data_IF_704163853640
#
_entry.id   IF_704163853640
#
_cell.length_a   1.000
_cell.length_b   1.000
_cell.length_c   1.000
_cell.angle_alpha   90.00
_cell.angle_beta   90.00
_cell.angle_gamma   90.00
#
_symmetry.space_group_name_H-M   'P 1'
#
loop_
_entity.id
_entity.type
_entity.pdbx_description
1 polymer ?
#
# COMPACT_ATOMS: atom_id res chain seq x y z
N UNK A 1 11.34 -19.66 27.57
CA UNK A 1 11.51 -18.84 26.39
C UNK A 1 12.69 -18.12 25.66
N UNK A 2 13.85 -18.89 25.18
CA UNK A 2 14.57 -17.45 24.96
C UNK A 2 14.21 -16.27 24.58
N UNK A 3 15.27 -15.09 25.47
CA UNK A 3 14.84 -14.05 24.85
C UNK A 3 15.27 -13.73 23.33
N UNK A 4 16.03 -14.58 22.93
CA UNK A 4 16.38 -14.32 21.34
C UNK A 4 15.30 -14.64 20.73
N UNK A 5 14.22 -15.62 20.74
CA UNK A 5 13.60 -15.94 20.24
C UNK A 5 12.05 -14.92 19.92
N UNK A 6 11.66 -14.26 21.43
CA UNK A 6 11.26 -13.20 21.06
C UNK A 6 11.59 -11.98 20.93
N UNK A 7 12.97 -12.00 20.33
CA UNK A 7 13.63 -10.51 19.73
C UNK A 7 13.29 -10.47 18.27
N UNK A 8 12.94 -12.18 17.51
CA UNK A 8 13.03 -12.36 16.43
C UNK A 8 11.83 -11.24 15.33
N UNK A 9 10.65 -11.33 16.12
CA UNK A 9 9.88 -10.46 15.00
C UNK A 9 10.06 -9.23 15.28
N UNK A 10 10.19 -8.99 16.20
CA UNK A 10 10.23 -7.83 16.20
C UNK A 10 11.64 -6.56 15.97
N UNK A 11 12.84 -7.62 15.54
CA UNK A 11 14.02 -7.22 14.49
C UNK A 11 13.39 -7.19 13.01
N UNK A 12 12.52 -8.20 12.70
CA UNK A 12 11.81 -8.06 11.20
C UNK A 12 10.97 -6.84 11.06
N UNK A 13 10.05 -6.30 12.39
CA UNK A 13 9.42 -4.92 11.97
C UNK A 13 9.89 -3.69 12.11
N UNK A 14 11.85 -3.86 12.75
CA UNK A 14 12.59 -3.05 12.72
C UNK A 14 13.32 -2.70 11.43
N UNK A 15 13.32 -3.92 10.29
CA UNK A 15 13.80 -3.97 9.37
C UNK A 15 12.80 -3.66 8.28
N UNK A 16 11.48 -3.68 8.44
CA UNK A 16 10.65 -3.34 7.73
C UNK A 16 10.58 -2.00 7.93
N UNK A 17 10.69 -1.07 8.89
CA UNK A 17 10.55 0.07 9.10
C UNK A 17 12.38 0.91 8.40
N UNK A 18 13.01 0.26 8.49
CA UNK A 18 14.46 0.55 7.93
C UNK A 18 14.18 1.03 6.34
N UNK A 19 13.37 0.15 5.83
CA UNK A 19 13.49 0.53 4.49
C UNK A 19 12.26 1.25 4.15
N UNK A 20 11.03 1.62 4.72
CA UNK A 20 10.44 2.81 4.95
C UNK A 20 11.01 3.82 5.21
N UNK A 21 12.10 4.06 5.75
CA UNK A 21 12.67 5.33 5.95
C UNK A 21 13.73 5.16 4.65
N UNK A 22 14.39 4.54 4.26
CA UNK A 22 14.97 4.12 3.17
C UNK A 22 14.29 4.71 1.72
N UNK A 23 13.25 4.20 1.51
CA UNK A 23 11.75 5.12 0.85
C UNK A 23 11.57 6.73 0.81
N UNK A 24 11.64 7.01 2.13
CA UNK A 24 11.53 8.12 2.44
C UNK A 24 12.68 8.54 1.37
N UNK A 25 13.90 8.76 1.63
CA UNK A 25 15.15 8.54 0.91
C UNK A 25 14.88 9.03 -0.35
N UNK A 26 14.35 7.61 -0.87
CA UNK A 26 14.71 7.48 -2.55
C UNK A 26 13.26 8.75 -3.22
N UNK A 27 12.64 8.37 -2.82
CA UNK A 27 11.58 9.61 -2.65
C UNK A 27 11.87 11.16 -2.94
N UNK A 28 12.91 11.63 -1.99
CA UNK A 28 13.67 12.78 -2.02
C UNK A 28 14.37 13.04 -2.92
N UNK A 29 15.08 12.11 -3.27
CA UNK A 29 16.28 11.95 -4.44
C UNK A 29 15.38 11.80 -5.97
N UNK A 30 14.13 11.64 -6.19
CA UNK A 30 13.59 11.45 -7.08
C UNK A 30 13.41 9.97 -7.81
N UNK A 31 14.13 8.77 -7.15
CA UNK A 31 13.97 7.67 -7.41
C UNK A 31 13.21 6.93 -7.10
N UNK A 32 11.67 6.99 -7.46
CA UNK A 32 10.30 6.50 -7.36
C UNK A 32 10.67 5.02 -7.54
N UNK A 33 11.17 4.59 -8.31
CA UNK A 33 11.46 3.24 -8.39
C UNK A 33 11.90 2.21 -7.45
N UNK A 34 12.77 2.96 -6.69
CA UNK A 34 14.19 2.29 -5.54
C UNK A 34 13.07 2.94 -4.05
N UNK A 35 12.26 3.65 -4.54
CA UNK A 35 11.22 4.13 -3.28
C UNK A 35 9.75 2.89 -2.98
N UNK A 36 9.66 2.46 -4.16
CA UNK A 36 8.37 1.40 -4.52
C UNK A 36 9.05 0.02 -4.12
N UNK A 37 10.29 0.09 -5.11
CA UNK A 37 11.40 -1.24 -4.11
C UNK A 37 10.88 -1.74 -2.81
N UNK A 38 11.39 -0.11 -2.09
CA UNK A 38 11.80 -0.85 -0.32
C UNK A 38 10.35 -0.87 0.01
N UNK A 39 9.19 -0.03 -0.25
CA UNK A 39 7.91 -0.36 0.41
C UNK A 39 7.57 -1.99 0.24
N UNK A 40 8.24 -2.30 -0.75
CA UNK A 40 7.47 -3.68 -1.17
C UNK A 40 8.54 -4.75 -0.24
N UNK A 41 9.45 -4.06 -0.28
CA UNK A 41 10.13 -5.42 0.75
C UNK A 41 10.09 -4.96 2.08
N UNK A 42 9.97 -3.81 2.67
CA UNK A 42 9.07 -3.71 4.00
C UNK A 42 7.84 -4.42 4.27
N UNK A 43 6.56 -4.86 3.48
CA UNK A 43 5.94 -5.21 3.38
C UNK A 43 6.06 -6.54 3.42
N UNK A 44 6.91 -7.37 2.64
CA UNK A 44 7.50 -8.62 2.94
C UNK A 44 8.03 -8.64 4.40
N UNK A 45 8.64 -7.95 4.81
CA UNK A 45 9.17 -8.20 5.92
C UNK A 45 8.33 -7.72 7.70
N UNK A 46 7.41 -6.88 7.31
CA UNK A 46 6.23 -6.58 8.27
C UNK A 46 5.29 -8.17 7.89
N UNK A 47 5.03 -8.77 6.46
CA UNK A 47 4.23 -9.70 6.93
C UNK A 47 4.92 -11.20 7.53
N UNK A 48 6.21 -11.02 7.63
CA UNK A 48 6.66 -11.95 8.29
C UNK A 48 6.99 -11.93 9.52
N UNK A 49 6.96 -11.10 10.20
CA UNK A 49 7.15 -10.54 11.84
C UNK A 49 5.74 -11.04 12.04
N UNK A 50 5.13 -10.59 11.43
CA UNK A 50 3.67 -11.29 12.16
C UNK A 50 3.24 -12.98 11.90
N UNK A 51 4.15 -13.35 10.92
CA UNK A 51 3.94 -15.10 10.86
C UNK A 51 4.87 -15.52 11.81
N UNK A 52 5.77 -15.00 11.88
CA UNK A 52 6.86 -14.75 13.11
C UNK A 52 6.55 -15.32 14.71
N UNK A 53 6.41 -14.22 14.85
CA UNK A 53 4.95 -13.92 16.08
C UNK A 53 4.16 -15.26 16.93
N UNK A 54 3.40 -15.65 15.47
CA UNK A 54 2.61 -16.49 15.60
C UNK A 54 2.69 -17.91 15.45
N UNK A 55 3.82 -18.20 15.03
CA UNK A 55 4.41 -19.75 14.51
C UNK A 55 5.87 -19.77 15.99
N UNK A 56 6.03 -18.91 16.57
CA UNK A 56 7.28 -19.12 17.62
C UNK A 56 6.35 -18.83 18.92
N UNK A 57 5.16 -18.85 18.75
CA UNK A 57 4.57 -17.82 19.97
C UNK A 57 5.09 -17.21 20.70
N UNK A 58 5.69 -15.78 19.78
CA UNK A 58 6.28 -14.87 20.41
C UNK A 58 5.68 -13.49 20.84
N UNK A 59 3.91 -13.74 20.55
CA UNK A 59 3.51 -12.11 20.47
C UNK A 59 3.80 -11.97 21.88
N UNK A 60 3.60 -10.34 22.00
CA UNK A 60 4.23 -9.21 22.95
C UNK A 60 3.35 -8.22 22.56
N UNK A 61 3.00 -7.05 23.63
CA UNK A 61 2.60 -5.75 23.84
C UNK A 61 3.50 -4.73 23.17
N UNK A 62 4.62 -5.12 23.49
CA UNK A 62 5.48 -4.20 22.41
C UNK A 62 5.81 -4.39 20.95
N UNK A 63 5.61 -5.80 20.59
CA UNK A 63 5.93 -6.04 19.59
C UNK A 63 4.40 -5.89 18.81
N UNK A 64 3.40 -5.64 19.26
CA UNK A 64 2.05 -5.12 18.72
C UNK A 64 2.03 -3.73 18.71
N UNK A 65 2.50 -2.90 19.29
CA UNK A 65 3.08 -1.57 18.97
C UNK A 65 4.44 -1.07 18.25
N UNK A 66 5.07 -1.54 18.46
CA UNK A 66 5.96 -1.22 17.50
C UNK A 66 6.15 -1.51 15.76
N UNK A 67 4.80 -2.88 15.60
CA UNK A 67 4.49 -3.15 14.28
C UNK A 67 3.43 -1.81 13.73
N UNK A 68 2.69 -1.46 14.94
CA UNK A 68 1.76 -0.34 14.32
C UNK A 68 2.95 0.99 14.18
N UNK A 69 3.83 1.61 14.77
CA UNK A 69 4.07 2.51 14.31
C UNK A 69 5.45 2.31 13.45
N UNK A 70 5.92 1.09 12.80
CA UNK A 70 6.79 0.74 11.94
C UNK A 70 5.91 0.95 10.77
N UNK A 71 4.82 0.34 10.96
CA UNK A 71 3.31 0.47 9.83
C UNK A 71 3.58 1.73 9.14
N UNK A 72 3.33 3.20 10.11
CA UNK A 72 2.62 4.13 9.90
C UNK A 72 4.31 4.99 9.47
N UNK A 73 5.30 4.88 9.62
CA UNK A 73 6.60 5.04 8.85
C UNK A 73 6.14 4.42 7.18
N UNK A 74 6.68 3.25 7.25
CA UNK A 74 6.48 2.28 5.84
C UNK A 74 5.26 2.13 4.98
N UNK A 75 4.45 2.72 5.30
CA UNK A 75 2.89 2.50 4.77
C UNK A 75 2.35 3.53 4.62
N UNK A 76 2.43 4.76 5.36
CA UNK A 76 1.89 5.85 5.86
C UNK A 76 2.81 7.00 5.26
N UNK A 77 3.52 6.99 5.85
CA UNK A 77 4.98 8.62 5.73
C UNK A 77 5.25 8.54 4.37
N UNK A 78 6.09 7.11 3.88
CA UNK A 78 6.63 6.69 2.75
C UNK A 78 5.94 7.26 1.45
N UNK A 79 4.70 6.58 1.49
CA UNK A 79 3.71 6.93 0.25
C UNK A 79 3.48 8.42 0.52
N UNK A 80 3.22 8.91 1.26
CA UNK A 80 3.01 10.47 1.44
C UNK A 80 4.04 11.30 0.76
N UNK A 81 5.44 10.59 1.13
CA UNK A 81 6.67 11.83 0.31
C UNK A 81 7.04 11.27 -1.12
N UNK A 82 6.54 9.98 -1.12
CA UNK A 82 6.19 9.55 -3.13
C UNK A 82 5.95 10.57 -3.26
N UNK A 83 4.30 10.62 -3.36
CA UNK A 83 3.73 11.77 -3.81
C UNK A 83 3.63 12.98 -3.85
N UNK A 84 4.47 13.28 -2.80
CA UNK A 84 4.74 15.03 -2.68
C UNK A 84 5.66 15.11 -3.46
N UNK A 85 6.72 14.68 -3.36
CA UNK A 85 7.85 15.00 -4.23
C UNK A 85 7.88 14.51 -5.69
N UNK A 86 6.76 13.79 -6.01
CA UNK A 86 5.97 13.30 -7.66
C UNK A 86 5.57 14.66 -7.75
N UNK A 87 4.66 15.10 -6.87
CA UNK A 87 3.72 16.69 -7.02
C UNK A 87 4.40 17.64 -7.27
N UNK A 88 5.46 17.67 -6.57
CA UNK A 88 6.34 18.97 -6.64
C UNK A 88 7.19 18.86 -8.02
N UNK A 89 7.96 18.06 -8.31
CA UNK A 89 8.67 18.03 -9.80
C UNK A 89 7.93 18.10 -11.16
N UNK A 90 6.05 17.77 -11.47
CA UNK A 90 5.10 18.13 -12.25
C UNK A 90 4.09 18.82 -11.70
N UNK A 91 4.39 19.36 -10.90
CA UNK A 91 2.98 20.61 -10.95
C UNK A 91 3.95 21.92 -11.26
N UNK A 92 3.50 22.19 -12.95
CA UNK A 92 4.14 23.23 -13.22
C UNK A 92 3.27 24.91 -12.95
N UNK A 93 2.52 25.58 -11.98
CA UNK A 93 1.66 25.85 -11.81
C UNK A 93 2.34 27.19 -10.58
N UNK A 94 2.57 28.17 -10.99
CA UNK A 94 3.05 29.53 -9.67
C UNK A 94 1.50 29.42 -8.76
N UNK A 95 0.22 29.13 -9.11
CA UNK A 95 -0.68 29.39 -8.42
C UNK A 95 -0.74 28.12 -7.05
N UNK A 96 -0.49 27.01 -7.25
CA UNK A 96 -0.23 25.94 -6.97
C UNK A 96 0.98 25.50 -6.05
N UNK A 97 1.85 26.14 -5.67
CA UNK A 97 2.78 25.90 -4.84
C UNK A 97 2.67 24.67 -3.52
N UNK A 98 1.57 24.93 -3.11
CA UNK A 98 1.08 24.83 -1.47
C UNK A 98 0.14 23.05 -1.97
N UNK A 99 -0.08 23.09 -3.28
CA UNK A 99 -1.03 21.64 -3.53
C UNK A 99 -0.12 20.59 -3.09
N UNK A 100 1.17 20.19 -3.85
CA UNK A 100 1.68 19.10 -3.00
C UNK A 100 1.84 18.64 -1.24
N UNK A 101 1.32 19.47 -0.99
CA UNK A 101 1.38 19.04 0.40
C UNK A 101 -0.22 18.36 1.05
N UNK A 102 -1.08 18.39 0.35
CA UNK A 102 -1.99 17.82 0.17
C UNK A 102 -1.73 16.45 0.32
N UNK A 103 -0.74 15.60 -0.28
CA UNK A 103 -0.33 14.01 0.37
C UNK A 103 0.01 13.39 1.63
N UNK A 104 0.32 14.92 2.49
CA UNK A 104 0.28 14.39 3.45
C UNK A 104 -1.30 13.73 4.45
N UNK A 105 -2.08 14.05 3.88
CA UNK A 105 -3.10 13.43 3.83
C UNK A 105 -2.86 11.75 3.91
N UNK A 106 -2.29 10.78 3.45
CA UNK A 106 -2.27 10.09 3.27
C UNK A 106 -1.32 9.38 4.76
N UNK A 107 0.11 10.11 5.39
CA UNK A 107 0.05 9.37 6.54
C UNK A 107 -1.13 9.94 7.80
N UNK A 108 -1.51 10.88 7.70
CA UNK A 108 -2.38 11.04 8.51
C UNK A 108 -4.10 10.24 8.81
N UNK A 109 -4.12 9.67 7.59
CA UNK A 109 -5.26 8.89 7.78
C UNK A 109 -4.54 7.28 7.79
N UNK A 110 -3.51 7.27 7.39
CA UNK A 110 -3.39 6.00 7.71
C UNK A 110 -2.92 5.63 9.16
N UNK A 111 -2.50 6.92 10.21
CA UNK A 111 -2.45 6.90 11.55
C UNK A 111 -3.80 6.59 12.40
N UNK A 112 -4.52 7.52 11.71
CA UNK A 112 -6.09 7.17 11.89
C UNK A 112 -6.60 5.87 11.96
N UNK A 113 -6.51 5.22 10.55
CA UNK A 113 -6.74 3.41 10.47
C UNK A 113 -6.13 2.91 11.35
N UNK A 114 -4.86 2.91 11.52
CA UNK A 114 -3.81 1.93 12.31
C UNK A 114 -4.70 2.30 13.84
N UNK A 115 -4.49 3.35 14.13
CA UNK A 115 -4.91 3.23 16.08
C UNK A 115 -7.14 2.62 15.50
N UNK A 116 -7.95 3.27 14.81
CA UNK A 116 -8.65 2.30 15.05
C UNK A 116 -8.76 0.81 14.84
N UNK A 117 -7.56 0.40 14.11
CA UNK A 117 -7.75 -1.10 13.63
C UNK A 117 -7.00 -1.85 15.50
N UNK A 118 -6.50 -0.88 15.90
CA UNK A 118 -5.97 -1.54 17.43
C UNK A 118 -7.15 -1.57 18.29
N UNK A 119 -7.99 -0.84 18.25
CA UNK A 119 -9.14 -1.00 19.08
C UNK A 119 -10.31 -1.60 18.54
N UNK A 120 -10.41 -1.88 17.65
CA UNK A 120 -11.89 -2.32 16.60
C UNK A 120 -11.54 -4.41 16.91
N UNK A 121 -12.56 -4.62 17.63
CA UNK A 121 -12.38 -6.53 18.09
C UNK A 121 -13.20 -7.07 16.61
N UNK A 122 -13.96 -6.32 15.75
CA UNK A 122 -14.85 -6.44 14.79
C UNK A 122 -13.89 -6.81 13.52
N UNK A 123 -12.75 -6.87 13.42
CA UNK A 123 -11.68 -6.98 12.19
C UNK A 123 -10.94 -8.47 12.48
N UNK A 124 -11.67 -9.28 13.15
CA UNK A 124 -10.99 -10.72 13.01
C UNK A 124 -11.24 -11.23 11.92
N UNK A 125 -11.86 -11.41 11.04
CA UNK A 125 -12.82 -11.90 9.78
C UNK A 125 -12.30 -11.43 8.69
N UNK A 126 -12.46 -10.07 7.90
CA UNK A 126 -12.70 -9.28 7.26
C UNK A 126 -12.06 -8.00 7.47
N UNK A 127 -11.29 -6.92 6.53
CA UNK A 127 -11.04 -6.17 6.82
C UNK A 127 -11.77 -4.85 6.80
N UNK A 128 -12.40 -3.68 7.84
CA UNK A 128 -13.03 -2.70 7.09
C UNK A 128 -11.79 -1.91 6.60
N UNK A 129 -12.18 -1.01 5.72
CA UNK A 129 -11.63 0.13 4.89
C UNK A 129 -10.17 -0.19 4.17
N UNK A 130 -9.92 0.46 3.55
CA UNK A 130 -8.44 -0.30 2.63
C UNK A 130 -7.33 -0.13 3.50
N UNK A 131 -5.94 -1.58 3.49
CA UNK A 131 -5.04 -1.39 4.04
C UNK A 131 -4.19 -0.68 3.85
N UNK A 132 -3.48 -0.62 4.93
CA UNK A 132 -2.57 0.56 5.09
C UNK A 132 -1.46 0.04 3.60
N UNK A 133 -0.66 -0.90 4.02
CA UNK A 133 0.44 -1.39 3.08
C UNK A 133 0.21 -1.73 1.59
N UNK A 134 -1.25 -1.74 1.12
CA UNK A 134 -2.26 -1.72 0.25
C UNK A 134 -2.11 -0.45 -0.60
N UNK A 135 -2.95 0.48 0.18
CA UNK A 135 -2.59 2.05 -0.35
C UNK A 135 -1.35 2.69 -0.40
N UNK A 136 0.03 2.20 0.25
CA UNK A 136 0.86 2.23 0.53
C UNK A 136 1.58 2.08 -0.93
N UNK A 137 1.44 0.79 -1.60
CA UNK A 137 1.88 -0.21 -2.68
C UNK A 137 1.11 0.57 -3.76
N UNK A 138 -0.03 1.14 -3.82
CA UNK A 138 -1.09 1.64 -5.03
C UNK A 138 -0.43 2.89 -5.27
N UNK A 139 -0.47 4.16 -4.34
CA UNK A 139 0.41 5.11 -4.94
C UNK A 139 1.54 5.31 -5.30
N UNK A 140 2.58 4.56 -4.50
CA UNK A 140 4.30 4.20 -4.70
C UNK A 140 4.25 3.73 -6.38
N UNK A 141 3.44 2.73 -6.46
CA UNK A 141 3.95 2.23 -7.50
C UNK A 141 3.16 2.52 -8.97
N UNK A 142 2.10 3.23 -8.63
CA UNK A 142 1.48 4.34 -9.46
C UNK A 142 2.38 5.43 -10.14
N UNK A 143 3.06 6.15 -9.23
CA UNK A 143 3.84 7.15 -9.19
C UNK A 143 5.49 6.52 -9.91
N UNK A 144 5.76 5.28 -9.56
CA UNK A 144 6.92 4.82 -9.94
C UNK A 144 7.04 4.57 -11.47
N UNK A 145 5.96 3.69 -11.83
CA UNK A 145 5.76 3.71 -13.11
C UNK A 145 5.49 4.99 -14.27
N UNK A 146 4.65 6.10 -13.47
CA UNK A 146 4.80 7.18 -14.51
C UNK A 146 6.12 7.74 -14.69
N UNK A 147 7.02 7.81 -13.72
CA UNK A 147 8.12 8.17 -13.40
C UNK A 147 9.24 7.46 -14.04
N UNK A 148 9.03 6.30 -14.60
CA UNK A 148 9.91 5.31 -15.42
C UNK A 148 9.16 5.56 -16.85
N UNK A 149 7.91 5.56 -17.26
CA UNK A 149 7.60 5.62 -18.55
C UNK A 149 7.83 7.60 -19.04
N UNK A 150 7.79 7.98 -18.31
CA UNK A 150 8.68 9.75 -18.58
C UNK A 150 9.79 9.86 -19.29
N UNK A 151 11.09 8.77 -17.95
CA UNK A 151 12.40 8.96 -18.03
C UNK A 151 12.72 8.23 -19.77
N UNK A 152 11.71 7.43 -19.72
CA UNK A 152 12.16 6.02 -21.32
C UNK A 152 11.53 7.86 -22.17
N UNK A 153 11.33 8.29 -22.22
CA UNK A 153 10.84 9.24 -23.29
C UNK A 153 9.26 8.81 -23.88
N UNK A 154 8.21 8.37 -23.20
CA UNK A 154 6.97 7.64 -23.04
C UNK A 154 5.65 8.61 -22.69
N UNK A 155 5.47 9.56 -23.61
CA UNK A 155 4.30 10.14 -22.93
C UNK A 155 2.97 9.60 -23.18
N UNK A 156 1.91 9.47 -22.59
CA UNK A 156 0.87 8.95 -23.02
C UNK A 156 -0.35 9.52 -21.79
N UNK A 157 -1.85 8.60 -22.18
CA UNK A 157 -2.80 9.18 -21.21
C UNK A 157 -2.59 9.42 -19.39
N UNK A 158 -1.74 7.41 -19.50
CA UNK A 158 -1.60 7.35 -18.22
C UNK A 158 -0.65 8.50 -17.47
N UNK A 159 0.58 8.61 -18.19
CA UNK A 159 1.39 9.71 -17.47
C UNK A 159 0.82 11.04 -17.95
N UNK A 160 0.24 11.82 -18.34
CA UNK A 160 -0.33 12.87 -18.25
C UNK A 160 -1.37 13.19 -17.13
N UNK A 161 -2.50 11.70 -16.96
CA UNK A 161 -3.16 11.75 -16.06
C UNK A 161 -2.36 12.02 -14.34
N UNK A 162 -1.67 11.43 -14.12
CA UNK A 162 -0.89 11.04 -13.50
C UNK A 162 0.89 12.05 -13.10
N UNK A 163 0.44 13.24 -13.99
CA UNK A 163 1.26 14.34 -13.92
C UNK A 163 0.17 15.55 -13.24
N UNK A 164 -1.47 15.18 -13.64
CA UNK A 164 -2.08 16.32 -13.85
C UNK A 164 -2.60 16.27 -12.11
N UNK A 165 -2.06 17.26 -11.40
CA UNK A 165 -2.46 17.93 -10.23
C UNK A 165 -3.66 17.35 -9.35
N UNK A 166 -4.95 17.70 -10.34
CA UNK A 166 -6.12 17.55 -9.93
C UNK A 166 -6.20 15.86 -10.02
N UNK A 167 -5.91 15.36 -10.61
CA UNK A 167 -6.24 14.06 -10.64
C UNK A 167 -5.94 13.41 -9.78
N UNK A 168 -4.02 13.80 -8.97
CA UNK A 168 -3.49 13.22 -7.97
C UNK A 168 -4.33 13.73 -6.54
N UNK A 169 -4.60 15.17 -6.96
CA UNK A 169 -5.73 15.24 -5.57
C UNK A 169 -6.97 14.24 -4.88
N UNK A 170 -7.35 14.09 -6.42
CA UNK A 170 -8.43 13.18 -6.54
C UNK A 170 -8.05 11.64 -5.70
N UNK A 171 -7.13 11.64 -6.58
CA UNK A 171 -6.56 9.90 -5.70
C UNK A 171 -5.94 10.32 -4.28
N UNK A 172 -5.22 11.03 -4.20
CA UNK A 172 -5.13 11.32 -2.87
C UNK A 172 -6.14 11.21 -1.71
N UNK A 173 -7.26 12.10 -1.99
CA UNK A 173 -8.36 12.38 -1.12
C UNK A 173 -9.30 10.82 -0.93
N UNK A 174 -9.26 10.36 -2.48
CA UNK A 174 -10.47 9.32 -1.94
C UNK A 174 -9.96 7.88 -1.60
N UNK A 175 -7.93 7.62 -2.02
CA UNK A 175 -7.68 6.72 -0.91
C UNK A 175 -7.27 6.75 0.41
N UNK A 176 -7.31 8.05 0.96
CA UNK A 176 -7.36 8.62 2.39
C UNK A 176 -8.91 8.13 3.01
N UNK A 177 -9.78 8.63 2.31
CA UNK A 177 -11.07 8.40 3.07
C UNK A 177 -11.50 7.13 3.04
N UNK A 178 -11.05 6.23 1.53
CA UNK A 178 -10.84 4.98 1.81
C UNK A 178 -10.30 4.22 3.21
N UNK A 179 -9.38 4.42 3.39
CA UNK A 179 -8.47 3.88 4.55
C UNK A 179 -9.58 3.96 5.98
N UNK A 180 -9.82 5.08 6.18
CA UNK A 180 -10.59 4.88 7.58
C UNK A 180 -12.57 4.85 7.04
N UNK A 181 -12.56 4.39 6.09
CA UNK A 181 -14.19 3.95 5.68
C UNK A 181 -14.05 2.90 6.81
N UNK A 182 -15.74 2.53 6.64
CA UNK A 182 -16.44 1.24 6.98
C UNK A 182 -16.86 0.31 6.04
N UNK A 183 -15.94 0.80 4.73
CA UNK A 183 -16.11 -0.31 3.61
C UNK A 183 -15.77 -1.63 3.81
N UNK A 184 -16.48 -2.47 3.44
CA UNK A 184 -16.30 -4.19 4.13
C UNK A 184 -15.20 -4.40 3.08
N UNK A 185 -13.87 -4.85 3.07
CA UNK A 185 -12.91 -5.28 1.88
C UNK A 185 -12.99 -6.93 2.25
N UNK A 186 -13.21 -7.85 1.59
CA UNK A 186 -12.87 -9.03 1.75
C UNK A 186 -11.09 -9.26 2.05
N UNK A 187 -11.18 -10.48 2.99
CA UNK A 187 -10.15 -10.90 3.55
C UNK A 187 -9.42 -11.92 2.08
N UNK A 188 -7.87 -11.68 2.27
CA UNK A 188 -6.98 -12.35 1.61
C UNK A 188 -6.70 -13.38 2.18
N UNK A 189 -6.52 -13.84 3.14
CA UNK A 189 -6.70 -14.95 4.09
C UNK A 189 -7.07 -16.21 3.47
N UNK A 190 -6.54 -17.24 3.01
CA UNK A 190 -7.33 -18.35 3.17
C UNK A 190 -7.35 -19.28 4.31
N UNK A 191 -8.79 -19.88 4.56
CA UNK A 191 -9.58 -20.67 5.32
C UNK A 191 -8.83 -21.87 5.07
N UNK A 192 -8.94 -22.44 3.93
CA UNK A 192 -8.73 -23.86 3.15
C UNK A 192 -8.19 -23.80 1.24
N UNK A 193 -8.03 -24.79 1.13
CA UNK A 193 -7.30 -23.94 -0.65
C UNK A 193 -8.26 -24.55 -1.60
N UNK A 194 -9.65 -24.72 -1.12
CA UNK A 194 -10.58 -25.04 -2.25
C UNK A 194 -10.96 -24.43 -2.65
N UNK A 195 -11.64 -24.34 -3.76
CA UNK A 195 -11.92 -23.22 -4.95
C UNK A 195 -13.07 -23.02 -4.09
N UNK A 196 -14.25 -23.65 -3.95
CA UNK A 196 -15.46 -22.64 -2.78
C UNK A 196 -15.19 -22.40 -2.36
N UNK A 197 -15.97 -21.16 -2.60
CA UNK A 197 -15.39 -19.35 -1.06
C UNK A 197 -14.37 -18.77 -1.12
N UNK A 198 -13.51 -19.42 -2.11
CA UNK A 198 -11.69 -18.79 -2.64
C UNK A 198 -11.69 -18.07 -3.90
N UNK A 199 -13.42 -18.14 -4.92
CA UNK A 199 -13.29 -18.08 -5.90
C UNK A 199 -12.81 -16.58 -6.61
N UNK A 200 -13.14 -15.15 -6.00
CA UNK A 200 -12.44 -13.93 -6.00
C UNK A 200 -10.85 -13.84 -5.58
N UNK A 201 -10.38 -15.00 -4.56
CA UNK A 201 -8.67 -14.51 -4.24
C UNK A 201 -8.28 -15.21 -5.05
N UNK A 202 -8.74 -16.28 -6.03
CA UNK A 202 -8.11 -17.15 -7.16
C UNK A 202 -8.18 -16.12 -8.41
N UNK A 203 -9.27 -15.53 -8.88
CA UNK A 203 -8.92 -14.42 -9.93
C UNK A 203 -8.30 -13.64 -9.21
N UNK A 204 -8.17 -12.75 -8.25
CA UNK A 204 -7.08 -11.87 -8.24
C UNK A 204 -5.73 -12.24 -8.16
N UNK A 205 -5.53 -13.55 -7.50
CA UNK A 205 -4.17 -13.95 -8.01
C UNK A 205 -3.80 -14.59 -9.36
N UNK A 206 -4.35 -14.66 -10.20
CA UNK A 206 -4.56 -14.87 -11.49
C UNK A 206 -4.18 -13.50 -12.04
N UNK A 207 -5.16 -12.35 -12.41
CA UNK A 207 -4.76 -11.46 -12.36
C UNK A 207 -3.44 -10.62 -12.35
N UNK A 208 -3.18 -10.87 -10.97
CA UNK A 208 -2.52 -10.38 -10.40
C UNK A 208 -0.91 -10.66 -11.21
N UNK A 209 -0.80 -12.67 -11.46
CA UNK A 209 0.50 -13.37 -12.21
C UNK A 209 0.63 -12.85 -13.94
N UNK A 210 -0.82 -12.76 -14.51
CA UNK A 210 -0.77 -11.82 -15.27
C UNK A 210 -0.37 -10.76 -15.60
N UNK A 211 -0.66 -9.95 -15.05
CA UNK A 211 -0.53 -8.45 -15.00
C UNK A 211 1.06 -7.83 -14.39
N UNK A 212 1.96 -8.99 -13.86
CA UNK A 212 2.95 -9.59 -13.55
C UNK A 212 3.77 -9.91 -14.53
N UNK A 213 3.19 -10.70 -15.32
CA UNK A 213 4.06 -11.21 -16.89
C UNK A 213 3.92 -9.94 -17.53
N UNK A 214 2.93 -9.50 -18.27
CA UNK A 214 3.00 -8.34 -19.04
C UNK A 214 3.15 -7.67 -19.03
N UNK A 215 3.25 -6.66 -17.56
CA UNK A 215 3.92 -5.72 -17.22
C UNK A 215 5.70 -5.14 -16.95
N UNK A 216 6.07 -6.74 -16.62
CA UNK A 216 7.34 -7.23 -16.54
C UNK A 216 8.33 -7.15 -17.93
N UNK A 217 7.38 -7.75 -18.98
CA UNK A 217 7.92 -7.65 -20.39
C UNK A 217 7.96 -6.14 -20.62
N UNK A 218 7.36 -5.31 -20.52
CA UNK A 218 7.24 -4.07 -20.86
C UNK A 218 8.06 -2.99 -19.99
N UNK A 219 8.59 -3.61 -19.29
CA UNK A 219 9.92 -3.07 -18.39
C UNK A 219 9.27 -1.97 -17.32
N UNK A 220 7.91 -1.92 -16.92
CA UNK A 220 7.47 -1.45 -16.09
C UNK A 220 6.60 -2.46 -14.73
N UNK A 221 7.33 -3.21 -14.16
CA UNK A 221 7.03 -4.29 -13.54
C UNK A 221 6.14 -3.63 -12.52
N UNK A 222 6.10 -2.69 -11.85
CA UNK A 222 5.42 -2.11 -10.75
C UNK A 222 4.37 -1.81 -11.15
N UNK A 223 3.77 -1.62 -12.36
CA UNK A 223 2.49 -1.35 -12.87
C UNK A 223 1.72 -2.73 -12.28
N UNK A 224 2.02 -3.89 -12.38
CA UNK A 224 1.41 -4.41 -11.90
C UNK A 224 0.65 -4.36 -10.44
N UNK A 225 1.72 -4.16 -9.28
CA UNK A 225 0.91 -3.67 -7.95
C UNK A 225 0.01 -2.72 -8.43
N UNK A 226 -0.05 -1.40 -8.56
CA UNK A 226 -1.53 -0.33 -8.54
C UNK A 226 -2.55 -1.40 -9.43
N UNK A 227 -2.35 -1.86 -10.46
CA UNK A 227 -3.52 -2.59 -11.21
C UNK A 227 -4.21 -3.45 -10.18
N UNK A 228 -3.25 -4.51 -10.05
CA UNK A 228 -3.92 -5.56 -8.92
C UNK A 228 -4.57 -4.83 -7.60
N UNK A 229 -3.86 -3.98 -7.34
CA UNK A 229 -4.79 -3.26 -6.22
C UNK A 229 -6.15 -2.22 -6.85
N UNK A 230 -5.98 -1.52 -7.84
CA UNK A 230 -7.39 -1.24 -8.37
C UNK A 230 -8.00 -2.25 -8.79
N UNK A 231 -7.95 -3.74 -9.25
CA UNK A 231 -8.36 -4.54 -9.70
C UNK A 231 -9.58 -5.03 -8.55
N UNK A 232 -8.37 -5.12 -7.11
CA UNK A 232 -9.16 -5.40 -5.68
C UNK A 232 -10.48 -4.72 -5.45
N UNK A 233 -9.79 -3.55 -5.05
CA UNK A 233 -10.99 -2.51 -5.20
C UNK A 233 -11.89 -2.27 -5.71
N UNK A 234 -12.01 -2.56 -7.16
CA UNK A 234 -13.53 -2.43 -8.16
C UNK A 234 -14.10 -3.99 -7.29
N UNK A 235 -13.52 -5.19 -7.25
CA UNK A 235 -14.38 -6.48 -6.72
C UNK A 235 -14.88 -6.28 -5.19
N UNK A 236 -14.43 -5.47 -4.47
CA UNK A 236 -14.89 -4.99 -3.45
C UNK A 236 -16.40 -3.85 -3.51
N UNK A 237 -16.00 -3.27 -3.93
CA UNK A 237 -17.00 -2.60 -4.57
C UNK A 237 -18.64 -3.07 -5.13
N UNK A 238 -17.96 -4.02 -6.21
CA UNK A 238 -19.06 -4.74 -6.93
C UNK A 238 -19.51 -5.81 -5.98
N UNK A 239 -18.85 -6.61 -5.06
CA UNK A 239 -19.48 -7.41 -3.98
C UNK A 239 -20.33 -6.74 -2.59
N UNK A 240 -19.69 -5.74 -2.25
CA UNK A 240 -20.75 -4.90 -1.68
C UNK A 240 -21.87 -4.72 -2.77
N UNK A 241 -22.27 -3.98 -3.58
CA UNK A 241 -23.42 -3.48 -4.34
C UNK A 241 -24.56 -5.25 -4.83
N UNK A 242 -23.71 -6.06 -4.87
CA UNK A 242 -24.56 -6.66 -4.87
C UNK A 242 -24.93 -7.83 -3.77
N UNK A 243 -24.24 -7.75 -2.75
CA UNK A 243 -24.64 -8.32 -1.01
C UNK A 243 -25.78 -7.04 -0.88
N UNK A 244 -25.99 -6.11 -1.21
CA UNK A 244 -26.87 -5.52 -0.23
C UNK A 244 -27.90 -5.48 -1.14
N UNK A 245 -28.20 -6.02 -2.82
CA UNK A 245 -29.26 -6.73 -3.39
C UNK A 245 -30.03 -7.94 -3.45
N UNK A 246 -29.23 -8.50 -2.39
CA UNK A 246 -30.32 -9.70 -1.50
C UNK A 246 -30.60 -9.60 -0.41
#
# INVERSE_FOLDING_TARGET
MNNIIKSIPNTLTCISLFFGCLSILYSIEGNFLYAVACILIGSIFDFSDGFSARALKASSAIGKELDSLADQVSFGVAPGFAIYFWMKGHVDCSFCEYLPYIAFLVPAFSALRLAKFNIDERQTSSFIGLPTPANALFLSSLVSTSDILLKNGTSNWFTDFCSNPVAMIVIVIATSLLLVSEFPMFSLKFKHFGWAGNEKKFILMVFAVVAMIIFGMCGILFAAAFTTILFYMVMCIVDFFVKKKQ
#
